data_IF_783012673683
#
_entry.id   IF_783012673683
#
_cell.length_a   1.000
_cell.length_b   1.000
_cell.length_c   1.000
_cell.angle_alpha   90.00
_cell.angle_beta   90.00
_cell.angle_gamma   90.00
#
_symmetry.space_group_name_H-M   'P 1'
#
loop_
_entity.id
_entity.type
_entity.pdbx_description
1 polymer ?
#
# COMPACT_ATOMS: atom_id res chain seq x y z
N UNK A 1 11.27 -14.71 -17.73
CA UNK A 1 11.54 -14.81 -16.29
C UNK A 1 11.11 -13.39 -15.87
N UNK A 2 10.03 -13.02 -15.31
CA UNK A 2 9.84 -12.06 -13.96
C UNK A 2 9.09 -12.72 -13.09
N UNK A 3 9.47 -13.12 -11.91
CA UNK A 3 8.89 -13.41 -10.84
C UNK A 3 8.69 -12.66 -9.65
N UNK A 4 7.18 -12.19 -9.47
CA UNK A 4 6.84 -11.93 -8.04
C UNK A 4 5.68 -11.18 -8.24
N UNK A 5 4.21 -11.24 -8.55
CA UNK A 5 3.18 -11.43 -7.92
C UNK A 5 2.22 -12.09 -7.59
N UNK A 6 2.87 -13.25 -6.84
CA UNK A 6 1.54 -14.28 -6.49
C UNK A 6 1.72 -14.68 -5.19
N UNK A 7 1.81 -13.41 -4.01
CA UNK A 7 2.22 -13.85 -2.76
C UNK A 7 0.85 -12.47 -2.28
N UNK A 8 0.56 -11.35 -2.58
CA UNK A 8 -0.24 -10.56 -1.90
C UNK A 8 -1.79 -10.92 -2.08
N UNK A 9 -2.38 -12.27 -2.62
CA UNK A 9 -4.01 -12.00 -2.61
C UNK A 9 -4.32 -13.33 -1.59
N UNK A 10 -3.14 -13.84 -1.08
CA UNK A 10 -3.32 -15.37 -0.24
C UNK A 10 -3.78 -15.31 1.11
N UNK A 11 -3.91 -14.10 2.07
CA UNK A 11 -4.38 -13.33 3.03
C UNK A 11 -6.09 -13.25 3.34
N UNK A 12 -6.55 -12.91 2.16
CA UNK A 12 -8.05 -12.89 2.66
C UNK A 12 -8.58 -15.09 2.30
N UNK A 13 -8.60 -15.79 3.49
CA UNK A 13 -9.46 -16.68 3.52
C UNK A 13 -10.79 -16.00 4.55
N UNK A 14 -11.92 -15.94 4.42
CA UNK A 14 -12.73 -16.22 4.95
C UNK A 14 -13.88 -14.75 4.93
N UNK A 15 -14.25 -14.08 3.84
CA UNK A 15 -16.21 -13.61 3.40
C UNK A 15 -16.93 -14.48 2.39
N UNK A 16 -18.23 -14.38 2.47
CA UNK A 16 -19.21 -15.08 1.27
C UNK A 16 -18.87 -13.94 0.21
N UNK A 17 -19.81 -14.56 -0.50
CA UNK A 17 -20.17 -14.02 -2.25
C UNK A 17 -21.39 -12.94 -1.85
N UNK A 18 -20.89 -11.49 -0.82
CA UNK A 18 -21.79 -11.14 -0.24
C UNK A 18 -21.04 -9.57 -0.90
N UNK A 19 -22.37 -8.55 -0.43
CA UNK A 19 -22.22 -7.71 -0.99
C UNK A 19 -20.96 -6.46 -0.51
N UNK A 20 -20.33 -6.74 0.62
CA UNK A 20 -19.41 -6.31 1.39
C UNK A 20 -17.85 -6.91 0.74
N UNK A 21 -17.97 -7.83 0.81
CA UNK A 21 -16.77 -8.89 0.18
C UNK A 21 -16.59 -8.02 -1.06
N UNK A 22 -17.41 -8.02 -2.04
CA UNK A 22 -17.38 -7.91 -3.50
C UNK A 22 -16.64 -6.28 -3.47
N UNK A 23 -17.51 -5.12 -2.57
CA UNK A 23 -16.93 -3.91 -2.79
C UNK A 23 -15.05 -3.77 -2.23
N UNK A 24 -14.99 -4.89 -1.24
CA UNK A 24 -13.65 -4.80 -0.67
C UNK A 24 -12.65 -4.99 -1.96
N UNK A 25 -13.70 -5.91 -2.75
CA UNK A 25 -12.45 -6.93 -3.90
C UNK A 25 -12.37 -5.53 -4.82
N UNK A 26 -13.44 -5.11 -5.16
CA UNK A 26 -13.43 -4.21 -6.10
C UNK A 26 -12.68 -2.85 -5.76
N UNK A 27 -12.62 -2.55 -4.53
CA UNK A 27 -11.67 -1.09 -4.19
C UNK A 27 -10.13 -1.67 -4.65
N UNK A 28 -9.62 -3.23 -4.12
CA UNK A 28 -8.02 -3.61 -4.38
C UNK A 28 -7.97 -3.62 -5.71
N UNK A 29 -8.63 -4.14 -6.24
CA UNK A 29 -8.58 -4.23 -7.59
C UNK A 29 -8.34 -2.80 -8.84
N UNK A 30 -8.98 -1.62 -7.94
CA UNK A 30 -8.85 -0.89 -8.45
C UNK A 30 -7.25 -0.15 -8.41
N UNK A 31 -6.96 -0.24 -6.95
CA UNK A 31 -5.93 -0.21 -6.65
C UNK A 31 -4.87 -0.97 -7.18
N UNK A 32 -4.64 -1.81 -7.93
CA UNK A 32 -4.09 -2.67 -8.71
C UNK A 32 -4.13 -1.84 -10.18
N UNK A 33 -4.51 -1.53 -10.50
CA UNK A 33 -4.56 -0.93 -11.86
C UNK A 33 -3.76 0.98 -12.02
N UNK A 34 -3.34 1.28 -10.62
CA UNK A 34 -2.40 2.39 -10.69
C UNK A 34 -1.18 2.44 -11.22
N UNK A 35 -0.74 3.78 -11.17
CA UNK A 35 0.64 3.24 -11.39
C UNK A 35 1.61 2.44 -10.17
N UNK A 36 2.75 2.00 -10.44
CA UNK A 36 3.37 1.83 -9.20
C UNK A 36 3.94 2.51 -8.07
N UNK A 37 3.89 3.59 -8.76
CA UNK A 37 4.05 5.01 -7.49
C UNK A 37 2.63 5.55 -6.53
N UNK A 38 1.70 5.30 -7.38
CA UNK A 38 0.82 5.70 -6.40
C UNK A 38 0.24 4.56 -5.60
N UNK A 39 -0.10 3.37 -6.05
CA UNK A 39 0.30 2.26 -4.92
C UNK A 39 0.29 2.51 -3.67
N UNK A 40 2.65 2.61 -3.47
CA UNK A 40 2.73 2.42 -2.27
C UNK A 40 2.34 3.75 -1.43
N UNK A 41 2.20 5.01 -2.16
CA UNK A 41 1.60 6.49 -1.53
C UNK A 41 -0.19 5.93 -0.61
N UNK A 42 -0.71 5.17 -1.70
CA UNK A 42 -2.08 4.75 -1.18
C UNK A 42 -1.95 3.64 0.09
N UNK A 43 -0.89 2.83 -0.21
CA UNK A 43 -0.75 2.38 1.40
C UNK A 43 0.32 3.27 2.44
N UNK A 44 0.78 3.90 2.55
CA UNK A 44 1.13 4.45 3.45
C UNK A 44 0.17 5.43 3.91
N UNK A 45 -0.31 6.23 3.30
CA UNK A 45 -1.77 6.74 3.48
C UNK A 45 -3.17 6.13 4.51
N UNK A 46 -2.90 4.59 3.89
CA UNK A 46 -3.67 3.71 4.70
C UNK A 46 -3.15 2.94 6.06
N UNK A 47 -2.29 3.29 6.03
CA UNK A 47 -1.58 2.93 7.41
C UNK A 47 -1.68 4.01 8.21
N UNK A 48 -1.29 5.10 7.37
CA UNK A 48 -1.57 6.53 8.39
C UNK A 48 -2.65 6.74 9.11
N UNK A 49 -4.14 6.67 8.23
CA UNK A 49 -5.43 6.64 8.58
C UNK A 49 -5.76 5.93 9.75
N UNK A 50 -5.11 5.20 9.81
CA UNK A 50 -5.38 4.23 11.53
C UNK A 50 -5.28 4.68 12.79
N UNK A 51 -4.52 5.87 12.44
CA UNK A 51 -3.98 6.56 13.57
C UNK A 51 -3.11 6.03 14.27
N UNK A 52 -1.78 5.20 14.20
CA UNK A 52 -1.12 4.24 14.55
C UNK A 52 0.13 5.00 15.15
N UNK A 53 -0.06 4.09 16.81
CA UNK A 53 1.38 4.41 17.52
C UNK A 53 2.32 4.05 17.73
N UNK A 54 2.72 3.37 16.18
CA UNK A 54 4.02 3.15 15.92
C UNK A 54 3.62 2.61 14.16
N UNK A 55 4.51 3.06 13.51
CA UNK A 55 4.52 2.79 12.08
C UNK A 55 5.99 1.88 11.67
N UNK A 56 5.95 0.68 11.62
CA UNK A 56 6.67 0.16 10.78
C UNK A 56 6.76 0.14 9.09
N UNK A 57 7.60 0.49 8.73
CA UNK A 57 7.86 0.29 7.32
C UNK A 57 9.12 -0.49 6.63
N UNK A 58 8.31 -1.50 5.75
CA UNK A 58 9.27 -2.62 5.49
C UNK A 58 9.64 -2.40 3.84
N UNK A 59 10.73 -1.95 3.47
CA UNK A 59 10.45 -1.03 2.08
C UNK A 59 9.59 -0.06 1.32
N UNK A 60 9.68 1.11 1.97
CA UNK A 60 8.77 1.55 1.90
C UNK A 60 8.88 2.26 0.37
N UNK A 61 9.97 2.32 0.00
CA UNK A 61 10.31 2.84 -1.55
C UNK A 61 10.34 2.01 -2.53
N UNK A 62 10.15 0.63 -2.35
CA UNK A 62 9.96 -0.54 -3.54
C UNK A 62 8.79 -0.02 -4.76
N UNK A 63 10.06 0.05 -5.68
CA UNK A 63 8.86 0.19 -7.03
C UNK A 63 9.24 1.46 -7.71
N UNK A 64 9.73 2.72 -6.76
CA UNK A 64 9.73 4.22 -7.23
C UNK A 64 10.77 4.30 -7.74
N UNK A 65 11.02 5.05 -8.50
CA UNK A 65 12.40 5.79 -8.76
C UNK A 65 12.92 6.88 -7.70
N UNK A 66 13.77 6.84 -8.30
CA UNK A 66 15.10 7.85 -7.28
C UNK A 66 14.75 9.42 -7.04
N UNK A 67 13.58 10.03 -7.64
CA UNK A 67 13.24 11.47 -7.19
C UNK A 67 12.30 11.17 -6.24
N UNK A 68 11.13 9.97 -6.96
CA UNK A 68 10.44 9.54 -5.87
C UNK A 68 10.67 8.87 -4.30
N UNK A 69 11.77 8.52 -4.26
CA UNK A 69 12.32 7.76 -3.14
C UNK A 69 12.47 8.26 -2.14
N UNK A 70 13.51 9.93 -2.93
CA UNK A 70 13.96 11.00 -1.72
C UNK A 70 12.23 11.68 -1.44
N UNK A 71 11.14 11.81 -2.15
CA UNK A 71 10.17 12.63 -1.61
C UNK A 71 9.42 11.88 -0.68
N UNK A 72 9.18 10.71 -1.17
CA UNK A 72 8.66 9.79 0.52
C UNK A 72 9.89 9.79 1.25
N UNK A 73 10.85 9.61 1.59
CA UNK A 73 11.32 9.61 2.68
C UNK A 73 11.59 10.78 3.24
N UNK A 74 11.73 12.05 2.65
CA UNK A 74 11.23 13.81 3.55
C UNK A 74 9.95 13.57 3.94
N UNK A 75 8.87 13.21 3.65
CA UNK A 75 7.49 13.28 3.93
C UNK A 75 7.74 11.87 5.49
N UNK A 76 8.13 11.08 5.00
CA UNK A 76 8.32 10.20 6.34
C UNK A 76 9.12 11.11 7.70
N UNK A 77 10.23 11.48 6.94
CA UNK A 77 11.05 12.05 8.01
C UNK A 77 10.37 13.39 8.80
N UNK A 78 9.30 14.20 7.81
CA UNK A 78 8.49 14.99 8.71
C UNK A 78 7.41 14.44 9.09
N UNK A 79 6.86 13.27 8.93
CA UNK A 79 5.72 13.19 9.49
C UNK A 79 6.51 12.26 11.36
N UNK A 80 7.25 12.11 11.26
CA UNK A 80 8.22 11.68 12.63
C UNK A 80 8.56 12.58 13.72
N UNK A 81 8.85 13.78 12.95
CA UNK A 81 8.76 15.34 13.68
C UNK A 81 7.55 15.82 14.37
N UNK A 82 6.81 15.55 13.54
CA UNK A 82 5.34 15.86 14.42
C UNK A 82 4.71 15.27 15.99
#
# INVERSE_FOLDING_TARGET
MAAASETSTALLPLAGDDAASREVRARQAAVEKLPTRADSWVELGRALAMEPRLLLLDEPAAGLNQEESEDMARYILDLKEE
#
